data_IF_216845010635
#
_entry.id   IF_216845010635
#
_cell.length_a   1.000
_cell.length_b   1.000
_cell.length_c   1.000
_cell.angle_alpha   90.00
_cell.angle_beta   90.00
_cell.angle_gamma   90.00
#
_symmetry.space_group_name_H-M   'P 1'
#
loop_
_entity.id
_entity.type
_entity.pdbx_description
1 polymer ?
#
# COMPACT_ATOMS: atom_id res chain seq x y z
N UNK A 1 0.01 -2.67 21.90
CA UNK A 1 -0.33 -1.49 22.44
C UNK A 1 -0.48 -0.18 21.16
N UNK A 2 -1.56 0.56 22.10
CA UNK A 2 -1.77 1.73 20.69
C UNK A 2 -0.51 2.46 21.03
N UNK A 3 -0.16 3.15 19.73
CA UNK A 3 0.75 4.38 19.54
C UNK A 3 0.34 5.66 20.72
N UNK A 4 1.36 5.32 21.27
CA UNK A 4 1.44 7.06 22.23
C UNK A 4 1.97 8.21 21.63
N UNK A 5 1.33 9.93 21.26
CA UNK A 5 1.40 10.31 20.53
C UNK A 5 2.85 11.30 21.30
N UNK A 6 2.31 11.22 23.16
CA UNK A 6 3.80 11.91 23.59
C UNK A 6 5.65 10.84 23.35
N UNK A 7 5.25 9.81 23.05
CA UNK A 7 6.72 9.18 22.48
C UNK A 7 7.05 8.97 21.19
N UNK A 8 5.96 9.31 20.37
CA UNK A 8 6.20 9.59 18.83
C UNK A 8 6.59 10.30 18.67
N UNK A 9 8.54 9.93 18.19
CA UNK A 9 9.50 10.35 16.90
C UNK A 9 9.20 11.07 15.73
N UNK A 10 9.03 11.99 15.31
CA UNK A 10 8.24 12.78 13.94
C UNK A 10 6.59 12.38 13.85
N UNK A 11 6.39 12.64 13.04
CA UNK A 11 4.79 12.43 11.95
C UNK A 11 4.17 11.38 11.01
N UNK A 12 2.91 11.13 11.99
CA UNK A 12 2.78 9.91 11.18
C UNK A 12 0.99 10.51 10.26
N UNK A 13 0.77 10.45 9.30
CA UNK A 13 -0.42 10.98 8.99
C UNK A 13 -0.79 9.58 8.14
N UNK A 14 -2.55 9.32 8.78
CA UNK A 14 -3.02 7.94 8.57
C UNK A 14 -4.60 8.89 7.75
N UNK A 15 -4.94 7.87 7.12
CA UNK A 15 -5.85 7.81 5.93
C UNK A 15 -6.52 6.31 5.92
N UNK A 16 -7.69 6.19 6.90
CA UNK A 16 -8.22 4.71 7.09
C UNK A 16 -9.44 4.69 5.70
N UNK A 17 -9.82 5.30 4.79
CA UNK A 17 -10.46 5.16 3.84
C UNK A 17 -9.87 6.51 2.50
N UNK A 18 -9.16 6.06 1.78
CA UNK A 18 -8.37 6.73 0.37
C UNK A 18 -9.68 7.10 -0.23
N UNK A 19 -10.67 6.39 -0.75
CA UNK A 19 -11.39 6.42 -1.65
C UNK A 19 -12.69 6.28 -0.94
N UNK A 20 -13.18 7.07 -0.32
CA UNK A 20 -14.55 7.64 0.72
C UNK A 20 -15.64 6.61 -0.17
N UNK A 21 -15.91 7.43 -1.53
CA UNK A 21 -17.37 7.20 -2.58
C UNK A 21 -17.06 5.54 -2.80
N UNK A 22 -16.07 5.04 -2.76
CA UNK A 22 -16.21 3.77 -3.81
C UNK A 22 -16.17 3.02 -2.23
N UNK A 23 -15.73 3.13 -1.17
CA UNK A 23 -15.71 2.60 -0.28
C UNK A 23 -17.38 2.66 -0.02
N UNK A 24 -18.53 3.44 0.25
CA UNK A 24 -19.96 3.57 0.45
C UNK A 24 -20.58 2.94 -0.43
N UNK A 25 -19.90 2.51 -1.87
CA UNK A 25 -20.30 2.00 -3.02
C UNK A 25 -19.72 0.74 -3.19
N UNK A 26 -19.12 0.06 -2.46
CA UNK A 26 -18.36 -1.27 -2.65
C UNK A 26 -17.69 -1.29 -3.64
N UNK A 27 -16.69 0.25 -4.20
CA UNK A 27 -16.40 -0.39 -5.66
C UNK A 27 -14.90 -0.12 -5.44
N UNK A 28 -14.07 -0.06 -6.47
CA UNK A 28 -12.64 0.28 -6.71
C UNK A 28 -12.95 1.62 -7.31
N UNK A 29 -13.87 1.93 -8.01
CA UNK A 29 -13.79 3.10 -8.77
C UNK A 29 -14.34 3.90 -8.39
N UNK A 30 -14.01 5.25 -8.25
CA UNK A 30 -15.09 6.41 -8.11
C UNK A 30 -16.27 6.55 -9.23
N UNK A 31 -17.06 7.31 -8.69
CA UNK A 31 -18.45 7.47 -9.20
C UNK A 31 -18.36 7.92 -11.08
N UNK A 32 -16.92 8.50 -11.56
CA UNK A 32 -16.99 8.98 -12.94
C UNK A 32 -16.02 7.93 -13.24
N UNK A 33 -16.36 6.19 -12.46
CA UNK A 33 -15.50 5.11 -13.28
C UNK A 33 -14.22 5.33 -13.44
N UNK A 34 -13.58 5.94 -12.82
CA UNK A 34 -11.87 6.29 -12.63
C UNK A 34 -11.65 5.02 -11.54
N UNK A 35 -10.41 4.39 -11.77
CA UNK A 35 -9.67 4.11 -10.68
C UNK A 35 -8.24 4.77 -9.91
N UNK A 36 -8.95 5.66 -9.00
CA UNK A 36 -7.47 6.40 -8.13
C UNK A 36 -6.26 5.95 -8.28
N UNK A 37 -5.84 4.80 -8.10
CA UNK A 37 -4.71 4.32 -8.08
C UNK A 37 -3.65 4.30 -9.36
N UNK A 38 -4.86 5.06 -10.83
CA UNK A 38 -4.20 5.32 -12.18
C UNK A 38 -4.22 6.71 -12.39
N UNK A 39 -4.31 7.54 -11.48
CA UNK A 39 -4.38 9.11 -11.49
C UNK A 39 -3.96 9.95 -10.70
N UNK A 40 -3.05 9.58 -10.38
CA UNK A 40 -1.94 10.27 -9.66
C UNK A 40 -0.91 10.85 -10.57
N UNK A 41 -0.50 12.31 -10.53
CA UNK A 41 -0.85 13.06 -8.93
C UNK A 41 -1.97 13.77 -9.39
N UNK A 42 -3.14 13.51 -9.92
CA UNK A 42 -4.26 14.00 -9.83
C UNK A 42 -4.25 15.54 -10.99
N UNK A 43 -5.52 16.39 -11.06
CA UNK A 43 -5.94 17.62 -11.34
C UNK A 43 -6.67 18.34 -10.53
N UNK A 44 -6.45 19.50 -9.72
CA UNK A 44 -7.41 20.16 -8.93
C UNK A 44 -8.50 20.74 -10.34
N UNK A 45 -8.49 20.82 -11.60
CA UNK A 45 -9.22 21.30 -12.19
C UNK A 45 -10.03 19.80 -13.31
N UNK A 46 -9.58 18.95 -12.91
CA UNK A 46 -10.32 17.68 -13.35
C UNK A 46 -11.15 17.00 -12.72
N UNK A 47 -11.63 15.31 -13.01
CA UNK A 47 -12.99 14.93 -12.88
C UNK A 47 -12.50 14.42 -11.43
N UNK A 48 -13.81 14.35 -10.96
CA UNK A 48 -13.92 13.43 -9.36
C UNK A 48 -12.88 12.86 -8.71
N UNK A 49 -12.58 11.77 -9.78
CA UNK A 49 -11.22 11.05 -8.94
C UNK A 49 -9.68 11.99 -9.16
N UNK A 50 -9.70 12.96 -10.23
CA UNK A 50 -8.34 13.49 -10.77
C UNK A 50 -8.21 14.62 -9.53
N UNK A 51 -9.87 15.51 -9.18
CA UNK A 51 -9.00 16.06 -7.90
C UNK A 51 -8.76 15.59 -6.38
N UNK A 52 -9.42 14.56 -6.21
CA UNK A 52 -9.17 14.22 -5.01
C UNK A 52 -7.98 13.25 -4.95
N UNK A 53 -7.00 12.58 -6.33
CA UNK A 53 -5.70 12.57 -6.46
C UNK A 53 -4.70 13.41 -6.08
N UNK A 54 -5.56 14.89 -6.78
CA UNK A 54 -4.11 15.86 -6.79
C UNK A 54 -4.28 16.17 -5.07
N UNK A 55 -5.32 15.86 -4.32
CA UNK A 55 -5.13 16.65 -2.58
C UNK A 55 -4.96 15.34 -2.21
N UNK A 56 -4.76 14.04 -2.37
CA UNK A 56 -4.09 13.12 -1.59
C UNK A 56 -3.01 13.46 -2.11
N UNK A 57 -2.21 13.43 -3.21
CA UNK A 57 -0.51 14.10 -3.59
C UNK A 57 -0.09 15.03 -2.59
N UNK A 58 -0.65 16.47 -2.33
CA UNK A 58 -0.55 17.51 -1.76
C UNK A 58 -0.78 17.39 -0.34
N UNK A 59 -1.50 16.77 0.33
CA UNK A 59 -1.93 16.85 1.23
C UNK A 59 -1.02 15.97 2.22
N UNK A 60 -0.88 14.63 1.76
CA UNK A 60 -0.66 13.30 2.00
C UNK A 60 1.12 12.79 1.67
N UNK A 61 1.01 13.19 0.46
CA UNK A 61 2.36 12.73 -0.06
C UNK A 61 3.57 13.57 -0.25
N UNK A 62 3.66 14.73 -0.95
CA UNK A 62 4.25 15.78 -1.54
C UNK A 62 5.56 16.02 -0.26
N UNK A 63 5.29 15.77 0.94
CA UNK A 63 6.04 16.17 2.01
C UNK A 63 6.41 15.15 2.86
N UNK A 64 6.02 13.67 2.43
CA UNK A 64 6.45 12.59 2.99
C UNK A 64 7.65 11.97 2.89
N UNK A 65 8.78 11.84 4.27
CA UNK A 65 9.99 10.67 4.24
C UNK A 65 9.64 9.74 3.40
N UNK A 66 8.30 8.74 3.72
CA UNK A 66 8.02 7.36 3.48
C UNK A 66 6.42 7.13 3.36
N UNK A 67 6.32 6.17 2.94
CA UNK A 67 4.72 5.94 2.28
C UNK A 67 4.77 4.12 2.48
N UNK A 68 4.00 3.98 3.36
CA UNK A 68 2.85 2.53 3.48
C UNK A 68 1.68 2.40 3.00
N UNK A 69 1.33 1.81 1.49
CA UNK A 69 0.67 1.94 0.56
C UNK A 69 -0.53 0.57 1.51
N UNK A 70 -1.63 0.72 2.00
CA UNK A 70 -2.14 -1.03 2.37
C UNK A 70 -3.65 -1.15 1.65
N UNK A 71 -3.32 -2.19 1.01
CA UNK A 71 -4.34 -2.99 -0.10
C UNK A 71 -5.28 -4.29 -0.02
N UNK A 72 -5.97 -4.58 -0.35
CA UNK A 72 -6.96 -5.91 -0.52
C UNK A 72 -7.15 -6.07 -2.19
N UNK A 73 -7.21 -7.40 -1.94
CA UNK A 73 -8.07 -7.99 -3.06
C UNK A 73 -9.07 -7.35 -3.94
N UNK A 74 -8.99 -7.24 -5.00
CA UNK A 74 -10.46 -6.65 -5.35
C UNK A 74 -11.44 -7.79 -5.24
N UNK A 75 -12.82 -7.26 -5.46
CA UNK A 75 -14.14 -7.79 -5.16
C UNK A 75 -13.82 -9.38 -5.92
N UNK A 76 -14.18 -10.45 -5.08
CA UNK A 76 -14.30 -12.14 -5.50
C UNK A 76 -13.04 -12.29 -5.23
N UNK A 77 -11.97 -11.59 -4.70
CA UNK A 77 -10.62 -12.25 -4.50
C UNK A 77 -10.04 -11.63 -2.86
N UNK A 78 -8.85 -13.05 -2.87
CA UNK A 78 -8.24 -12.90 -1.90
C UNK A 78 -6.56 -12.42 -1.95
N UNK A 79 -5.65 -12.16 -1.53
CA UNK A 79 -4.63 -12.27 -1.58
C UNK A 79 -3.79 -12.69 -0.44
N UNK A 80 -2.93 -13.14 -0.75
CA UNK A 80 -1.97 -13.93 0.41
C UNK A 80 -1.35 -12.34 0.71
N UNK A 81 -1.20 -12.14 1.81
CA UNK A 81 -0.14 -11.35 2.57
C UNK A 81 1.24 -10.98 1.91
N UNK A 82 1.58 -9.76 1.37
CA UNK A 82 2.79 -9.91 0.33
C UNK A 82 3.23 -8.12 0.04
N UNK A 83 4.22 -7.85 0.39
CA UNK A 83 4.60 -6.88 -0.20
C UNK A 83 4.52 -6.60 -1.87
N UNK A 84 4.77 -5.52 -2.26
CA UNK A 84 4.97 -5.08 -4.04
C UNK A 84 5.90 -3.78 -3.65
N UNK A 85 6.87 -3.97 -4.16
CA UNK A 85 8.08 -2.84 -4.12
C UNK A 85 8.71 -3.13 -4.96
N UNK A 86 9.24 -1.39 -5.46
CA UNK A 86 10.64 -1.53 -6.61
C UNK A 86 11.79 -1.52 -6.02
N UNK A 87 12.76 -2.46 -5.92
CA UNK A 87 13.85 -3.17 -5.13
C UNK A 87 14.84 -2.02 -5.39
N UNK A 88 14.74 -1.98 -6.69
CA UNK A 88 15.98 -1.23 -7.34
C UNK A 88 16.06 0.25 -6.71
N UNK A 89 14.61 1.33 -5.83
CA UNK A 89 14.45 2.16 -5.14
C UNK A 89 15.12 1.74 -3.63
N UNK A 90 16.17 2.45 -3.32
CA UNK A 90 16.63 2.43 -2.55
C UNK A 90 16.27 2.55 -0.81
N UNK A 91 15.58 3.39 -1.06
CA UNK A 91 14.45 3.18 0.13
C UNK A 91 13.45 2.61 0.53
N UNK A 92 13.06 2.46 -0.84
CA UNK A 92 11.63 1.39 -0.94
C UNK A 92 12.24 -0.41 -0.03
N UNK A 93 13.91 -0.69 -0.59
CA UNK A 93 13.71 -1.56 -0.27
C UNK A 93 14.26 -1.37 1.55
N UNK A 94 15.07 -0.77 1.77
CA UNK A 94 14.60 -0.80 2.90
C UNK A 94 13.68 -0.91 3.84
N UNK A 95 12.70 0.16 3.36
CA UNK A 95 11.55 -0.08 4.22
C UNK A 95 10.95 -1.68 3.89
N UNK A 96 10.71 -1.66 2.49
CA UNK A 96 10.09 -3.82 2.28
C UNK A 96 11.17 -4.25 3.40
N UNK A 97 12.49 -4.45 3.38
CA UNK A 97 13.34 -5.29 4.65
C UNK A 97 12.52 -4.99 6.05
N UNK A 98 12.77 -3.67 5.84
CA UNK A 98 12.32 -3.92 7.48
C UNK A 98 10.31 -3.84 8.02
N UNK A 99 9.37 -3.83 7.02
CA UNK A 99 7.97 -4.35 7.28
C UNK A 99 8.21 -5.63 7.62
N UNK A 100 9.02 -6.74 7.31
CA UNK A 100 9.42 -8.07 7.92
C UNK A 100 8.20 -8.99 7.96
N UNK A 101 8.10 -8.50 6.42
CA UNK A 101 7.00 -10.00 5.65
C UNK A 101 7.47 -11.05 4.80
N UNK A 102 7.62 -12.45 4.84
CA UNK A 102 7.85 -13.41 4.02
C UNK A 102 8.10 -13.30 2.77
N UNK A 103 6.71 -12.61 1.88
CA UNK A 103 6.62 -12.50 0.50
C UNK A 103 7.10 -10.70 -0.21
N UNK A 104 7.99 -10.87 -0.76
CA UNK A 104 8.12 -9.92 -1.52
C UNK A 104 7.94 -10.32 -3.28
N UNK A 105 7.33 -9.17 -3.79
CA UNK A 105 7.39 -9.13 -5.27
C UNK A 105 8.30 -7.79 -5.89
N UNK A 106 9.13 -8.34 -6.45
CA UNK A 106 9.54 -7.03 -6.92
C UNK A 106 8.93 -6.66 -8.77
N UNK A 107 8.54 -5.56 -8.29
CA UNK A 107 7.57 -5.10 -9.51
C UNK A 107 7.51 -3.85 -10.01
N UNK A 108 7.84 -3.41 -11.12
CA UNK A 108 7.52 -1.74 -11.27
C UNK A 108 5.96 -1.35 -11.33
N UNK A 109 5.72 -0.53 -10.51
CA UNK A 109 4.64 0.17 -10.46
C UNK A 109 3.52 0.40 -11.96
N UNK A 110 2.18 0.57 -12.09
CA UNK A 110 1.92 1.00 -12.91
C UNK A 110 1.87 2.22 -13.06
N UNK A 111 1.66 2.50 -14.20
CA UNK A 111 2.03 4.17 -14.53
C UNK A 111 0.54 5.15 -13.94
N UNK A 112 0.62 5.96 -13.30
CA UNK A 112 -0.41 7.02 -12.60
C UNK A 112 -0.49 6.30 -11.01
N UNK A 113 0.00 5.52 -10.98
CA UNK A 113 -0.26 4.71 -9.53
C UNK A 113 0.91 5.99 -8.53
N UNK A 114 0.14 5.42 -7.15
CA UNK A 114 0.69 6.32 -5.97
C UNK A 114 1.89 5.99 -5.86
N UNK A 115 2.17 5.10 -5.83
CA UNK A 115 3.57 4.09 -6.02
C UNK A 115 4.40 4.37 -7.24
N UNK A 116 4.03 4.73 -8.58
CA UNK A 116 4.64 4.93 -9.61
C UNK A 116 5.07 6.51 -9.35
N UNK A 117 4.52 7.50 -8.59
CA UNK A 117 4.69 8.87 -9.07
C UNK A 117 5.88 9.17 -7.72
N UNK A 118 4.93 8.18 -6.40
CA UNK A 118 6.57 8.33 -5.13
C UNK A 118 7.44 7.96 -5.57
N UNK A 119 7.99 7.17 -6.25
CA UNK A 119 9.46 6.49 -6.31
C UNK A 119 9.88 7.38 -7.36
N UNK A 120 8.99 8.39 -8.10
CA UNK A 120 9.41 9.57 -9.71
C UNK A 120 10.22 10.46 -8.45
N UNK A 121 9.37 10.70 -7.49
CA UNK A 121 9.47 12.04 -6.86
C UNK A 121 11.02 11.52 -5.33
N UNK A 122 11.45 10.17 -5.92
CA UNK A 122 12.47 9.89 -4.74
C UNK A 122 11.91 9.60 -3.22
N UNK A 123 10.72 9.56 -3.32
CA UNK A 123 9.85 9.11 -2.01
C UNK A 123 9.70 7.54 -1.52
N UNK A 124 10.34 6.96 -0.66
CA UNK A 124 9.98 5.82 -0.20
C UNK A 124 9.01 5.10 0.13
N UNK A 125 8.49 4.41 -0.93
CA UNK A 125 6.71 3.45 -0.92
C UNK A 125 6.88 2.12 -1.27
N UNK A 126 6.18 1.49 -0.32
CA UNK A 126 6.02 0.14 -0.69
C UNK A 126 4.27 0.12 -0.39
N UNK A 127 4.00 -1.09 -0.92
CA UNK A 127 2.59 -1.81 -0.76
C UNK A 127 2.10 -2.68 -0.92
N UNK A 128 1.76 -2.80 0.83
CA UNK A 128 1.13 -4.16 1.26
C UNK A 128 -0.07 -4.93 0.71
N UNK A 129 0.01 -5.83 0.28
CA UNK A 129 -1.31 -6.57 -0.25
C UNK A 129 -1.56 -7.84 0.34
N UNK A 130 -3.12 -7.63 0.89
CA UNK A 130 -3.51 -8.98 2.24
C UNK A 130 -5.33 -8.74 2.24
N UNK A 131 -5.91 -9.84 2.30
CA UNK A 131 -7.14 -10.17 2.61
C UNK A 131 -8.03 -10.10 1.54
N UNK A 132 -9.18 -9.86 1.60
CA UNK A 132 -10.15 -9.75 0.57
C UNK A 132 -10.89 -8.38 0.63
N UNK A 133 -11.63 -8.32 0.33
CA UNK A 133 -12.44 -6.66 -0.72
C UNK A 133 -13.86 -6.77 0.21
N UNK A 134 -14.41 -7.81 0.52
CA UNK A 134 -15.89 -7.62 1.27
C UNK A 134 -16.04 -8.24 2.59
N UNK A 135 -14.79 -8.48 3.29
CA UNK A 135 -14.38 -8.99 5.12
C UNK A 135 -13.21 -8.31 5.15
N UNK A 136 -13.40 -8.04 6.92
CA UNK A 136 -12.38 -8.00 7.46
C UNK A 136 -11.14 -9.12 8.15
N UNK A 137 -10.72 -9.50 7.13
CA UNK A 137 -9.59 -10.70 7.19
C UNK A 137 -8.45 -10.29 8.57
N UNK A 138 -9.00 -10.80 9.90
CA UNK A 138 -7.94 -10.49 10.97
C UNK A 138 -6.43 -10.95 10.94
N UNK A 139 -6.48 -12.34 9.96
CA UNK A 139 -4.86 -12.34 9.79
C UNK A 139 -3.98 -11.19 9.20
N UNK A 140 -4.98 -10.98 7.89
CA UNK A 140 -4.40 -9.94 6.99
C UNK A 140 -3.87 -8.40 7.90
N UNK A 141 -4.69 -8.55 8.90
CA UNK A 141 -4.72 -7.00 9.68
C UNK A 141 -3.59 -6.96 10.31
N UNK A 142 -3.64 -8.05 10.97
CA UNK A 142 -2.52 -8.64 12.58
C UNK A 142 -1.36 -8.62 11.48
N UNK A 143 -0.85 -9.14 10.21
CA UNK A 143 0.41 -8.94 9.56
C UNK A 143 0.40 -7.36 9.09
N UNK A 144 -0.21 -6.67 8.68
CA UNK A 144 0.06 -4.94 7.85
C UNK A 144 0.33 -4.21 9.00
N UNK A 145 -0.24 -4.15 10.61
CA UNK A 145 -0.04 -3.39 11.77
C UNK A 145 1.22 -4.05 11.84
N UNK A 146 1.80 -5.11 12.31
CA UNK A 146 2.77 -5.83 12.91
C UNK A 146 4.14 -5.17 11.78
N UNK A 147 3.91 -4.95 10.47
CA UNK A 147 4.61 -4.60 9.59
C UNK A 147 4.71 -3.10 9.65
N UNK A 148 3.83 -2.26 9.81
CA UNK A 148 3.57 -1.02 9.64
C UNK A 148 4.90 -0.65 11.08
N UNK A 149 4.18 -1.29 12.24
CA UNK A 149 5.04 -1.03 13.52
C UNK A 149 6.07 -1.30 13.48
N UNK A 150 6.96 -2.50 12.25
CA UNK A 150 8.11 -2.50 12.28
C UNK A 150 9.07 -1.51 11.55
N UNK A 151 8.22 -0.85 10.41
CA UNK A 151 8.74 0.30 9.91
C UNK A 151 8.85 1.52 10.33
N UNK A 152 8.16 1.74 11.59
CA UNK A 152 8.20 3.13 12.48
C UNK A 152 9.52 2.61 13.44
N UNK A 153 9.64 0.98 13.81
CA UNK A 153 11.00 1.12 14.73
C UNK A 153 12.29 1.09 13.67
N UNK A 154 12.41 0.64 12.76
CA UNK A 154 13.19 1.12 11.94
C UNK A 154 13.29 2.71 11.47
N UNK A 155 12.75 2.85 11.61
CA UNK A 155 12.58 4.73 11.11
C UNK A 155 12.82 5.18 12.40
N UNK A 156 12.78 4.95 13.86
CA UNK A 156 13.32 5.75 15.13
C UNK A 156 11.97 6.24 15.48
N UNK A 157 10.75 5.73 15.29
CA UNK A 157 9.90 6.78 15.37
C UNK A 157 9.05 6.29 16.73
N UNK A 158 9.41 4.95 16.53
CA UNK A 158 8.92 3.92 18.02
C UNK A 158 10.03 3.26 18.53
N UNK A 159 9.75 3.10 20.11
CA UNK A 159 11.10 2.05 20.60
C UNK A 159 10.82 0.57 20.00
N UNK A 160 12.23 -0.02 19.78
CA UNK A 160 12.04 -1.37 19.67
C UNK A 160 13.06 -1.43 18.50
N UNK A 161 13.53 -2.94 18.23
CA UNK A 161 14.11 -3.25 16.75
C UNK A 161 12.89 -3.97 15.80
N UNK A 162 13.03 -3.96 14.36
CA UNK A 162 11.93 -4.65 14.15
C UNK A 162 12.30 -5.99 13.83
N UNK A 163 11.08 -6.84 13.96
CA UNK A 163 11.33 -7.94 13.81
C UNK A 163 11.78 -8.83 12.46
N UNK A 164 12.31 -9.54 12.29
CA UNK A 164 13.12 -10.56 11.37
C UNK A 164 11.71 -11.33 10.72
N UNK A 165 10.93 -11.62 9.29
CA UNK A 165 10.76 -13.22 9.43
C UNK A 165 11.56 -14.16 9.20
N UNK A 166 10.65 -15.52 9.27
CA UNK A 166 12.12 -16.60 9.69
C UNK A 166 12.23 -16.93 7.99
N UNK A 167 11.71 -16.71 7.08
CA UNK A 167 12.51 -16.80 5.69
C UNK A 167 11.59 -15.51 5.04
N UNK A 168 12.10 -15.67 3.60
CA UNK A 168 12.26 -14.52 2.53
C UNK A 168 12.07 -14.76 1.74
N UNK A 169 10.81 -15.06 0.62
CA UNK A 169 10.76 -15.48 -0.52
C UNK A 169 10.78 -14.03 -1.68
N UNK A 170 11.88 -13.78 -2.26
CA UNK A 170 11.86 -13.18 -3.38
C UNK A 170 11.11 -13.10 -4.87
N UNK A 171 9.98 -12.57 -5.31
CA UNK A 171 9.60 -12.66 -6.44
C UNK A 171 9.61 -12.26 -7.54
N UNK A 172 10.08 -12.04 -8.61
CA UNK A 172 10.63 -11.02 -9.61
C UNK A 172 9.53 -10.79 -10.62
N UNK A 173 8.48 -11.83 -10.56
CA UNK A 173 7.52 -11.74 -11.63
C UNK A 173 6.04 -12.01 -10.71
N UNK A 174 5.13 -11.96 -11.54
CA UNK A 174 3.76 -12.96 -11.58
C UNK A 174 3.16 -12.92 -12.44
N UNK A 175 2.20 -14.46 -12.67
CA UNK A 175 1.55 -14.51 -13.93
C UNK A 175 0.10 -15.26 -13.53
N UNK A 176 -0.66 -14.65 -14.50
CA UNK A 176 -2.02 -14.93 -13.61
C UNK A 176 -2.24 -16.42 -14.98
N UNK A 177 -2.46 -17.54 -13.69
CA UNK A 177 -3.16 -18.83 -14.54
C UNK A 177 -5.01 -18.39 -14.53
N UNK A 178 -5.57 -18.71 -15.83
CA UNK A 178 -6.88 -19.24 -16.46
C UNK A 178 -7.28 -20.01 -16.66
N UNK A 179 -8.60 -20.26 -16.39
CA UNK A 179 -9.06 -21.38 -16.86
C UNK A 179 -9.30 -21.10 -18.38
N UNK A 180 -8.77 -22.20 -18.97
CA UNK A 180 -9.30 -21.79 -20.25
C UNK A 180 -10.72 -22.05 -20.99
N UNK A 181 -11.75 -22.46 -20.08
CA UNK A 181 -13.51 -22.08 -20.28
C UNK A 181 -13.88 -21.59 -18.89
N UNK A 182 -15.21 -21.46 -19.35
CA UNK A 182 -16.35 -20.89 -17.91
C UNK A 182 -16.08 -22.32 -17.41
N UNK A 183 -16.61 -22.01 -15.58
CA UNK A 183 -16.98 -23.17 -15.01
C UNK A 183 -16.84 -22.82 -13.60
N UNK A 184 -17.24 -23.90 -12.44
CA UNK A 184 -17.21 -24.08 -11.19
C UNK A 184 -15.87 -24.14 -10.67
N UNK A 185 -15.52 -23.80 -9.75
CA UNK A 185 -14.21 -24.65 -9.12
C UNK A 185 -14.82 -25.23 -7.65
#
# INVERSE_FOLDING_TARGET
KPLDPETLAGTIRIVPVVNMPGYRSKSRYFPDGRDLNRNFPGNSQGSSTRRVAAQVWKYLVEDSDAIIDLHSAGRGRSNMPQLRVDLAHAGSNILAKAFGIEILLDSKPPKGSLRSLANLEDIPVITYEGGGANWLDQASVKVAVYGVMNVLRKLKMVPGKPHRPRFRMLASGSTWLRAGEGGLL
#
